data_IF_086824109361
#
_entry.id   IF_086824109361
#
_cell.length_a   1.000
_cell.length_b   1.000
_cell.length_c   1.000
_cell.angle_alpha   90.00
_cell.angle_beta   90.00
_cell.angle_gamma   90.00
#
_symmetry.space_group_name_H-M   'P 1'
#
loop_
_entity.id
_entity.type
_entity.pdbx_description
1 polymer ?
#
# COMPACT_ATOMS: atom_id res chain seq x y z
N UNK A 1 12.82 32.37 4.96
CA UNK A 1 11.92 31.73 4.30
C UNK A 1 11.84 32.33 3.07
N UNK A 2 12.89 32.79 1.71
CA UNK A 2 13.07 32.98 0.41
C UNK A 2 13.38 32.24 -0.47
N UNK A 3 13.71 31.03 0.45
CA UNK A 3 13.72 29.67 -1.10
C UNK A 3 13.31 28.90 -0.36
N UNK A 4 11.74 28.62 0.32
CA UNK A 4 11.01 27.59 0.18
C UNK A 4 10.02 27.53 -0.77
N UNK A 5 9.77 26.66 -1.56
CA UNK A 5 8.31 26.36 -1.86
C UNK A 5 7.86 25.81 -2.32
N UNK A 6 6.28 25.60 -2.49
CA UNK A 6 5.28 24.21 -2.28
C UNK A 6 4.75 24.02 -3.52
N UNK A 7 5.31 23.20 -3.94
CA UNK A 7 5.30 22.53 -5.07
C UNK A 7 4.72 21.22 -5.27
N UNK A 8 3.64 20.55 -4.52
CA UNK A 8 3.36 19.60 -4.34
C UNK A 8 3.90 18.47 -4.34
N UNK A 9 3.48 17.17 -4.35
CA UNK A 9 4.22 15.69 -3.89
C UNK A 9 4.29 14.85 -5.57
N UNK A 10 5.69 14.69 -5.32
CA UNK A 10 6.41 14.13 -6.74
C UNK A 10 6.52 12.63 -6.53
N UNK A 11 5.72 12.18 -5.23
CA UNK A 11 5.35 10.57 -5.64
C UNK A 11 3.82 10.57 -6.19
N UNK A 12 2.97 11.82 -6.20
CA UNK A 12 1.87 12.10 -6.66
C UNK A 12 2.09 12.10 -8.24
N UNK A 13 3.60 12.30 -8.83
CA UNK A 13 3.48 13.15 -9.88
C UNK A 13 4.15 11.26 -10.85
N UNK A 14 4.87 10.61 -9.99
CA UNK A 14 5.38 9.10 -9.89
C UNK A 14 3.94 8.67 -10.14
N UNK A 15 3.31 7.63 -9.01
CA UNK A 15 1.65 7.74 -9.16
C UNK A 15 1.26 7.72 -10.33
N UNK A 16 1.04 8.69 -10.62
CA UNK A 16 -0.30 9.04 -12.04
C UNK A 16 0.53 8.80 -13.27
N UNK A 17 1.48 8.98 -13.53
CA UNK A 17 3.07 8.52 -14.29
C UNK A 17 2.44 6.59 -14.11
N UNK A 18 2.94 5.79 -13.70
CA UNK A 18 2.85 4.98 -13.01
C UNK A 18 1.05 4.01 -13.55
N UNK A 19 0.36 4.74 -12.98
CA UNK A 19 -1.35 4.59 -13.33
C UNK A 19 -1.72 4.54 -14.28
N UNK A 20 -1.20 5.11 -15.70
CA UNK A 20 -1.15 5.23 -16.80
C UNK A 20 -0.67 4.04 -17.85
N UNK A 21 0.13 3.42 -17.29
CA UNK A 21 0.30 2.66 -17.67
C UNK A 21 -0.42 1.45 -18.10
N UNK A 22 -0.85 0.80 -19.21
CA UNK A 22 -1.47 -0.22 -19.89
C UNK A 22 -1.53 -1.19 -18.72
N UNK A 23 -2.32 -1.99 -18.60
CA UNK A 23 -2.10 -3.22 -17.34
C UNK A 23 -3.17 -4.38 -18.15
N UNK A 24 -2.92 -5.53 -17.82
CA UNK A 24 -4.25 -6.38 -18.06
C UNK A 24 -3.99 -7.49 -16.83
N UNK A 25 -4.77 -7.82 -16.30
CA UNK A 25 -4.70 -8.56 -15.00
C UNK A 25 -3.98 -10.06 -15.57
N UNK A 26 -5.12 -10.43 -16.34
CA UNK A 26 -4.28 -11.54 -17.44
C UNK A 26 -2.66 -12.19 -17.60
N UNK A 27 -2.29 -10.98 -17.85
CA UNK A 27 -1.20 -11.00 -18.53
C UNK A 27 -0.12 -10.46 -17.38
N UNK A 28 -0.17 -10.49 -16.21
CA UNK A 28 0.40 -9.81 -15.31
C UNK A 28 1.42 -10.72 -14.86
N UNK A 29 2.68 -11.05 -14.62
CA UNK A 29 3.86 -11.79 -14.37
C UNK A 29 4.07 -11.49 -12.66
N UNK A 30 3.09 -12.02 -12.10
CA UNK A 30 3.48 -12.22 -10.29
C UNK A 30 3.04 -13.40 -9.95
N UNK A 31 4.19 -14.11 -9.55
CA UNK A 31 4.67 -14.94 -8.88
C UNK A 31 4.61 -15.79 -7.26
N UNK A 32 4.21 -17.10 -7.23
CA UNK A 32 4.36 -16.79 -5.94
C UNK A 32 6.05 -17.52 -5.05
N UNK A 33 5.99 -17.56 -4.27
CA UNK A 33 7.41 -17.83 -3.54
C UNK A 33 8.06 -18.85 -4.62
N UNK A 34 7.59 -19.70 -4.49
CA UNK A 34 8.19 -20.96 -5.36
C UNK A 34 8.46 -20.09 -7.49
N UNK A 35 8.04 -19.51 -7.77
CA UNK A 35 7.74 -19.10 -8.68
C UNK A 35 7.44 -19.33 -9.82
N UNK A 36 5.99 -19.82 -9.39
CA UNK A 36 5.09 -20.13 -10.28
C UNK A 36 3.66 -19.28 -10.47
N UNK A 37 3.52 -19.01 -11.70
CA UNK A 37 2.44 -17.76 -12.06
C UNK A 37 1.32 -18.04 -11.12
N UNK A 38 0.83 -16.53 -10.61
CA UNK A 38 -0.45 -16.83 -10.14
C UNK A 38 -1.64 -15.98 -10.83
N UNK A 39 -2.96 -16.44 -10.68
CA UNK A 39 -4.11 -15.59 -11.38
C UNK A 39 -4.24 -14.63 -9.79
N UNK A 40 -4.51 -13.54 -10.72
CA UNK A 40 -4.52 -12.53 -9.59
C UNK A 40 -6.17 -12.56 -9.80
N UNK A 41 -7.01 -13.12 -8.77
CA UNK A 41 -8.61 -12.63 -8.69
C UNK A 41 -9.16 -11.65 -8.79
N UNK A 42 -10.53 -11.66 -9.05
CA UNK A 42 -11.38 -10.19 -9.85
C UNK A 42 -11.10 -9.23 -8.45
N UNK A 43 -11.53 -10.05 -7.15
CA UNK A 43 -11.55 -9.19 -6.16
C UNK A 43 -10.57 -9.66 -5.10
N UNK A 44 -9.55 -8.63 -4.35
CA UNK A 44 -8.87 -8.96 -3.43
C UNK A 44 -8.53 -7.80 -2.61
N UNK A 45 -7.94 -8.23 -1.18
CA UNK A 45 -7.18 -7.08 -0.12
C UNK A 45 -5.92 -6.97 -1.05
N UNK A 46 -4.75 -5.94 -0.53
CA UNK A 46 -3.54 -6.02 -1.32
C UNK A 46 -2.81 -5.46 0.35
N UNK A 47 -1.89 -6.19 0.66
CA UNK A 47 -0.93 -6.52 1.84
C UNK A 47 0.46 -5.79 1.44
N UNK A 48 1.12 -5.02 2.29
CA UNK A 48 2.41 -5.19 2.56
C UNK A 48 2.96 -4.76 3.86
N UNK A 49 3.88 -5.86 4.31
CA UNK A 49 4.50 -5.49 5.70
C UNK A 49 5.56 -5.67 5.45
N UNK A 50 6.59 -4.49 6.12
CA UNK A 50 8.21 -4.81 6.23
C UNK A 50 8.96 -4.15 7.20
N UNK A 51 8.15 -2.95 8.01
CA UNK A 51 8.56 -2.44 9.08
C UNK A 51 9.04 -3.08 10.26
N UNK A 52 10.58 -2.87 10.83
CA UNK A 52 10.92 -3.82 11.74
C UNK A 52 10.20 -3.69 13.01
N UNK A 53 9.32 -2.80 13.18
CA UNK A 53 8.40 -2.92 14.31
C UNK A 53 7.22 -3.96 14.03
N UNK A 54 7.06 -4.66 13.04
CA UNK A 54 5.47 -5.51 12.71
C UNK A 54 6.55 -6.76 12.47
N UNK A 55 7.75 -6.97 12.04
CA UNK A 55 8.49 -8.10 11.74
C UNK A 55 9.78 -8.55 12.33
N UNK A 56 10.26 -7.79 13.22
CA UNK A 56 11.22 -8.48 14.10
C UNK A 56 11.03 -9.67 15.59
N UNK A 57 9.65 -9.35 15.92
CA UNK A 57 9.01 -11.00 16.38
C UNK A 57 7.55 -11.46 15.27
N UNK A 58 7.21 -12.60 15.61
CA UNK A 58 6.39 -13.14 15.03
C UNK A 58 5.00 -12.96 15.36
N UNK A 59 4.57 -11.96 16.78
CA UNK A 59 3.64 -11.54 17.22
C UNK A 59 2.78 -10.90 16.32
N UNK A 60 3.17 -9.27 15.91
CA UNK A 60 2.73 -8.45 15.42
C UNK A 60 2.37 -9.05 13.53
N UNK A 61 3.46 -10.05 13.02
CA UNK A 61 3.44 -10.23 11.78
C UNK A 61 2.21 -11.54 11.88
N UNK A 62 1.92 -12.06 12.42
CA UNK A 62 0.91 -12.85 12.66
C UNK A 62 -0.42 -12.25 13.21
N UNK A 63 -0.60 -11.45 13.58
CA UNK A 63 -1.75 -11.15 13.95
C UNK A 63 -2.73 -10.20 13.00
N UNK A 64 -1.31 -9.41 11.94
CA UNK A 64 -1.75 -8.83 10.70
C UNK A 64 -2.10 -10.05 9.78
N UNK A 65 -1.19 -10.94 9.46
CA UNK A 65 -1.85 -12.49 8.35
C UNK A 65 -3.03 -12.79 8.61
N UNK A 66 -3.43 -12.83 10.00
CA UNK A 66 -4.35 -13.58 10.72
C UNK A 66 -5.45 -12.62 10.62
N UNK A 67 -5.52 -11.46 10.71
CA UNK A 67 -6.58 -10.69 10.34
C UNK A 67 -6.79 -10.18 9.08
N UNK A 68 -6.12 -10.34 8.13
CA UNK A 68 -6.16 -10.70 6.34
C UNK A 68 -6.67 -11.97 6.26
N UNK A 69 -6.22 -13.56 6.86
CA UNK A 69 -6.56 -14.33 6.27
C UNK A 69 -8.52 -14.68 7.36
N UNK A 70 -8.73 -13.78 7.97
CA UNK A 70 -10.15 -13.93 8.15
C UNK A 70 -11.68 -12.99 7.31
N UNK A 71 -10.58 -12.45 6.32
CA UNK A 71 -11.47 -12.03 5.73
C UNK A 71 -12.18 -12.79 4.42
N UNK A 72 -13.56 -12.59 3.76
CA UNK A 72 -14.03 -13.19 2.60
C UNK A 72 -13.52 -13.44 1.20
N UNK A 73 -12.24 -12.07 0.86
CA UNK A 73 -11.77 -12.34 -0.55
C UNK A 73 -9.89 -12.61 -0.09
N UNK A 74 -9.53 -12.89 -0.99
CA UNK A 74 -8.18 -13.35 -0.96
C UNK A 74 -7.65 -11.92 -0.88
N UNK A 75 -6.16 -11.98 -0.02
CA UNK A 75 -5.14 -11.29 0.41
C UNK A 75 -4.17 -11.47 -0.42
N UNK A 76 -3.66 -10.29 -1.53
CA UNK A 76 -2.44 -10.54 -2.57
C UNK A 76 -1.01 -9.89 -1.30
N UNK A 77 0.04 -10.66 -1.03
CA UNK A 77 1.06 -10.09 -0.44
C UNK A 77 1.92 -10.40 -0.99
N UNK A 78 2.70 -9.43 -1.51
CA UNK A 78 4.38 -9.28 -1.93
C UNK A 78 5.44 -9.32 -0.87
N UNK A 79 5.78 -10.16 -0.35
CA UNK A 79 6.65 -10.45 0.74
C UNK A 79 8.15 -9.91 0.39
N UNK A 80 8.42 -9.48 1.28
CA UNK A 80 9.62 -8.43 0.98
C UNK A 80 10.82 -9.70 1.77
N UNK A 81 11.80 -9.63 0.94
CA UNK A 81 12.77 -10.92 1.48
C UNK A 81 13.11 -11.43 2.55
N UNK A 82 13.76 -10.71 3.57
CA UNK A 82 13.64 -10.47 4.64
C UNK A 82 12.89 -11.45 5.60
N UNK A 83 11.25 -10.95 5.24
CA UNK A 83 10.48 -11.47 6.16
C UNK A 83 9.49 -13.25 4.86
N UNK A 84 10.44 -13.34 3.96
CA UNK A 84 9.95 -14.58 3.62
C UNK A 84 9.76 -15.71 4.46
N UNK A 85 10.66 -16.28 5.12
CA UNK A 85 10.89 -17.41 5.99
C UNK A 85 9.71 -17.17 7.17
N UNK A 86 9.79 -16.29 7.77
CA UNK A 86 8.79 -15.62 9.03
C UNK A 86 7.16 -15.64 7.98
N UNK A 87 7.06 -15.15 7.45
CA UNK A 87 5.68 -15.23 6.51
C UNK A 87 5.11 -16.88 6.22
N UNK A 88 6.14 -17.37 5.24
CA UNK A 88 6.20 -18.82 4.62
C UNK A 88 5.34 -20.02 5.95
N UNK A 89 6.36 -19.58 7.11
CA UNK A 89 6.40 -20.25 8.37
C UNK A 89 5.03 -20.18 8.99
N UNK A 90 4.82 -19.02 9.03
CA UNK A 90 2.93 -18.46 10.13
C UNK A 90 2.32 -18.88 8.94
N UNK A 91 2.22 -19.13 7.75
CA UNK A 91 1.10 -19.08 7.16
C UNK A 91 1.00 -20.89 6.82
N UNK A 92 1.88 -21.39 6.95
CA UNK A 92 1.87 -22.82 7.31
C UNK A 92 1.55 -23.23 8.48
N UNK A 93 2.22 -23.05 9.59
CA UNK A 93 1.88 -23.17 10.54
C UNK A 93 0.52 -22.75 11.22
N UNK A 94 -0.20 -21.74 10.95
CA UNK A 94 -1.84 -21.37 11.21
C UNK A 94 -2.29 -22.00 9.81
N UNK A 95 -2.15 -22.60 8.62
CA UNK A 95 -2.80 -22.93 7.41
C UNK A 95 -3.66 -21.86 7.30
N UNK A 96 -3.14 -20.74 6.96
CA UNK A 96 -3.81 -19.37 6.29
C UNK A 96 -3.98 -19.59 4.64
N UNK A 97 -5.35 -19.84 4.46
CA UNK A 97 -5.59 -20.08 2.89
C UNK A 97 -5.68 -18.74 2.56
N UNK A 98 -6.44 -18.06 2.63
CA UNK A 98 -7.05 -16.79 2.33
C UNK A 98 -5.69 -15.62 1.91
N UNK A 99 -4.32 -15.57 2.20
CA UNK A 99 -2.83 -15.35 2.31
C UNK A 99 -2.12 -15.58 1.15
N UNK A 100 -2.42 -14.53 -0.01
CA UNK A 100 -1.80 -15.60 -1.28
C UNK A 100 -0.66 -14.77 -0.68
N UNK A 101 0.80 -15.21 -0.53
CA UNK A 101 2.00 -14.77 -0.87
C UNK A 101 2.72 -14.92 -1.96
N UNK A 102 3.38 -13.70 -2.34
CA UNK A 102 4.39 -13.74 -3.74
C UNK A 102 5.79 -13.11 -3.81
N UNK A 103 6.27 -13.27 -4.52
CA UNK A 103 7.27 -12.86 -4.71
C UNK A 103 7.27 -10.88 -4.79
N UNK A 104 8.43 -10.58 -4.39
CA UNK A 104 8.62 -8.89 -4.30
C UNK A 104 7.94 -8.73 -6.04
N UNK A 105 7.14 -7.73 -5.83
CA UNK A 105 6.89 -6.96 -7.20
C UNK A 105 7.72 -5.80 -7.56
N UNK A 106 7.51 -5.25 -8.69
CA UNK A 106 8.55 -3.91 -9.06
C UNK A 106 6.69 -2.76 -9.06
N UNK A 107 7.61 -1.60 -8.95
CA UNK A 107 6.51 -0.20 -8.43
C UNK A 107 5.60 -0.74 -9.27
N UNK A 108 5.51 -0.85 -10.78
CA UNK A 108 4.26 -0.58 -11.91
C UNK A 108 3.26 -1.42 -11.40
N UNK A 109 3.97 -2.64 -11.06
CA UNK A 109 2.90 -4.06 -11.21
C UNK A 109 2.20 -3.38 -9.24
N UNK A 110 3.22 -2.97 -8.15
CA UNK A 110 2.49 -2.30 -7.05
C UNK A 110 1.51 -1.64 -6.93
N UNK A 111 1.96 -0.74 -8.04
CA UNK A 111 0.44 0.77 -7.88
C UNK A 111 -0.75 -0.59 -8.77
N UNK A 112 -0.66 -1.17 -10.07
CA UNK A 112 -2.00 -1.77 -10.72
C UNK A 112 -2.37 -3.14 -9.82
N UNK A 113 -1.76 -3.55 -8.84
CA UNK A 113 -2.61 -4.18 -7.21
C UNK A 113 -3.25 -3.35 -6.55
N UNK A 114 -2.58 -2.01 -6.29
CA UNK A 114 -2.73 -1.24 -5.43
C UNK A 114 -4.75 -0.43 -6.14
N UNK A 115 -4.12 -0.27 -7.66
CA UNK A 115 -5.26 0.64 -8.37
C UNK A 115 -6.73 -0.38 -8.42
N UNK A 116 -6.65 -1.67 -8.16
CA UNK A 116 -7.51 -2.81 -8.49
C UNK A 116 -7.82 -3.74 -7.12
N UNK A 117 -7.32 -3.47 -6.29
CA UNK A 117 -7.98 -4.37 -5.10
C UNK A 117 -8.61 -3.49 -4.09
N UNK A 118 -9.18 -4.00 -3.47
CA UNK A 118 -10.61 -3.39 -2.43
C UNK A 118 -10.25 -2.30 -1.72
N UNK A 119 -9.47 -2.92 -0.91
CA UNK A 119 -8.47 -2.29 0.83
C UNK A 119 -7.27 -2.53 0.26
N UNK A 120 -6.55 -1.91 1.30
CA UNK A 120 -5.49 -2.16 1.30
C UNK A 120 -4.77 -2.08 3.13
N UNK A 121 -4.13 -2.49 3.03
CA UNK A 121 -2.91 -2.46 4.57
C UNK A 121 -2.01 -3.01 4.80
N UNK A 122 -1.26 -1.80 5.30
CA UNK A 122 0.14 -1.38 4.92
C UNK A 122 0.45 -1.30 6.60
N UNK A 123 2.26 -1.39 6.32
CA UNK A 123 2.80 -0.77 7.30
C UNK A 123 3.84 0.68 6.38
N UNK A 124 3.72 0.80 5.15
CA UNK A 124 4.38 1.70 4.46
C UNK A 124 3.86 2.80 4.56
N UNK A 125 4.20 4.32 4.52
CA UNK A 125 3.99 5.32 4.83
C UNK A 125 4.08 5.56 3.12
N UNK A 126 4.72 5.11 2.15
CA UNK A 126 4.75 5.41 0.60
C UNK A 126 3.29 4.94 0.13
N UNK A 127 3.17 3.79 0.48
CA UNK A 127 1.98 3.08 0.08
C UNK A 127 0.77 3.47 0.74
N UNK A 128 1.16 3.85 1.60
CA UNK A 128 -0.19 4.72 2.49
C UNK A 128 -0.66 5.94 1.62
N UNK A 129 0.27 7.09 0.93
CA UNK A 129 0.28 8.00 0.14
C UNK A 129 -0.69 7.48 -1.04
N UNK A 130 -0.37 6.66 -1.61
CA UNK A 130 -0.23 5.82 -3.18
C UNK A 130 -1.95 5.47 -2.97
N UNK A 131 -2.49 4.69 -1.88
CA UNK A 131 -3.69 4.05 -1.63
C UNK A 131 -4.56 5.44 -1.49
N UNK A 132 -4.07 6.47 -0.88
CA UNK A 132 -4.73 7.78 -1.10
C UNK A 132 -5.07 8.28 -2.29
N UNK A 133 -3.97 8.15 -3.10
CA UNK A 133 -3.80 8.58 -4.62
C UNK A 133 -4.67 7.98 -5.68
N UNK A 134 -4.53 6.51 -5.41
CA UNK A 134 -5.55 5.45 -5.40
C UNK A 134 -7.55 5.61 -5.47
N UNK A 135 -7.72 6.34 -4.49
CA UNK A 135 -9.00 6.47 -3.87
C UNK A 135 -9.25 5.28 -3.09
N UNK A 136 -8.34 4.32 -2.31
CA UNK A 136 -8.54 3.48 -2.24
C UNK A 136 -8.82 3.75 -0.35
N UNK A 137 -9.23 2.64 0.23
CA UNK A 137 -9.67 2.44 1.82
C UNK A 137 -8.32 1.70 2.44
N UNK A 138 -7.25 2.59 3.15
CA UNK A 138 -6.13 1.69 3.54
C UNK A 138 -6.15 1.92 5.30
N UNK A 139 -5.68 0.58 5.95
CA UNK A 139 -5.20 0.61 7.14
C UNK A 139 -3.84 0.90 7.05
N UNK A 140 -3.02 1.65 8.07
CA UNK A 140 -1.69 1.64 8.11
C UNK A 140 -1.45 0.78 9.56
N UNK A 141 -0.67 -0.36 9.60
CA UNK A 141 0.00 -0.80 10.74
C UNK A 141 1.11 0.22 11.64
N UNK A 142 0.62 0.87 11.87
CA UNK A 142 1.79 1.93 12.82
C UNK A 142 1.46 2.35 14.44
N UNK A 143 2.09 3.01 14.60
CA UNK A 143 2.07 3.91 16.07
C UNK A 143 2.06 5.41 15.99
N UNK A 144 2.24 6.11 14.43
CA UNK A 144 1.85 7.45 14.59
C UNK A 144 1.45 7.54 13.12
N UNK A 145 0.85 8.62 12.98
CA UNK A 145 0.32 9.46 11.70
C UNK A 145 1.16 9.88 10.78
N UNK A 146 1.95 9.39 10.11
CA UNK A 146 3.33 10.06 9.11
C UNK A 146 2.86 10.89 8.32
N UNK A 147 1.19 10.85 7.54
CA UNK A 147 0.59 11.48 6.66
C UNK A 147 -0.65 12.01 6.88
N UNK A 148 -0.73 13.01 7.94
CA UNK A 148 -2.44 13.31 8.29
C UNK A 148 -2.76 14.12 7.34
N UNK A 149 -2.92 14.11 6.17
CA UNK A 149 -3.30 14.35 4.97
C UNK A 149 -4.40 13.11 4.09
N UNK A 150 -3.92 12.11 4.85
CA UNK A 150 -5.01 10.82 3.93
C UNK A 150 -5.77 10.43 5.04
N UNK A 151 -5.35 10.96 6.43
CA UNK A 151 -6.43 10.28 7.47
C UNK A 151 -7.99 10.59 7.42
N UNK A 152 -8.34 11.73 6.48
CA UNK A 152 -9.33 12.30 6.68
C UNK A 152 -10.89 11.51 6.06
N UNK A 153 -11.99 11.50 6.36
CA UNK A 153 -13.56 10.98 6.76
C UNK A 153 -12.54 9.22 6.49
N UNK A 154 -12.17 8.48 7.01
CA UNK A 154 -11.62 7.31 7.28
C UNK A 154 -10.95 7.03 6.00
N UNK A 155 -10.05 7.50 4.98
CA UNK A 155 -9.57 7.19 3.77
C UNK A 155 -8.40 6.22 3.69
N UNK A 156 -7.81 6.74 5.10
CA UNK A 156 -6.60 6.09 5.98
C UNK A 156 -6.46 5.90 7.65
N UNK A 157 -6.37 4.55 7.93
CA UNK A 157 -7.35 4.51 9.44
C UNK A 157 -5.54 4.14 10.25
N UNK A 158 -5.16 4.52 11.41
CA UNK A 158 -4.05 3.87 12.11
C UNK A 158 -4.80 2.75 12.58
N UNK A 159 -3.95 1.39 12.91
CA UNK A 159 -4.13 0.45 13.86
C UNK A 159 -2.72 -0.08 14.20
N UNK A 160 -3.12 -1.04 15.44
CA UNK A 160 -1.81 -1.88 16.00
C UNK A 160 -1.97 -2.60 15.50
N UNK A 161 -1.01 -3.83 15.77
CA UNK A 161 -0.83 -5.08 14.98
C UNK A 161 -1.51 -6.11 16.14
N UNK A 162 -3.10 -6.40 15.75
CA UNK A 162 -4.10 -6.51 16.46
C UNK A 162 -5.06 -6.98 15.35
N UNK A 163 -5.16 -8.26 15.35
CA UNK A 163 -6.54 -8.43 14.23
C UNK A 163 -7.43 -7.85 14.41
N UNK A 164 -8.02 -7.96 15.60
CA UNK A 164 -9.24 -7.10 16.29
C UNK A 164 -9.36 -5.72 15.57
N UNK A 165 -8.36 -4.96 16.16
CA UNK A 165 -7.97 -3.47 15.77
C UNK A 165 -8.08 -3.43 14.05
N UNK A 166 -7.41 -4.27 13.52
CA UNK A 166 -7.04 -3.87 12.10
C UNK A 166 -8.40 -4.68 11.72
N UNK A 167 -8.95 -5.54 11.72
CA UNK A 167 -10.59 -5.59 11.01
C UNK A 167 -11.83 -4.69 11.38
N UNK A 168 -11.76 -3.94 12.81
CA UNK A 168 -12.48 -2.88 12.70
C UNK A 168 -11.86 -1.52 12.26
N UNK A 169 -10.83 -1.61 12.14
CA UNK A 169 -10.69 -0.47 11.14
C UNK A 169 -11.26 -0.14 9.77
N UNK A 170 -10.91 -1.81 9.20
CA UNK A 170 -11.53 -2.16 7.85
C UNK A 170 -12.88 -2.39 7.73
N UNK A 171 -13.63 -2.49 8.60
CA UNK A 171 -14.76 -2.40 8.53
C UNK A 171 -15.69 -1.13 8.58
N UNK A 172 -14.39 -0.01 9.01
CA UNK A 172 -15.42 1.25 8.74
C UNK A 172 -16.22 1.88 7.56
N UNK A 173 -17.05 2.60 7.57
CA UNK A 173 -17.38 3.84 6.73
C UNK A 173 -16.09 4.39 6.41
N UNK A 174 -15.78 4.43 4.76
CA UNK A 174 -15.57 5.72 4.34
C UNK A 174 -16.35 6.65 3.62
N UNK A 175 -15.92 8.11 3.29
CA UNK A 175 -16.03 8.70 1.98
C UNK A 175 -14.94 8.73 1.46
N UNK A 176 -14.83 8.81 0.16
CA UNK A 176 -13.73 9.60 -0.70
C UNK A 176 -14.59 10.26 -1.09
N UNK A 177 -13.66 11.83 -1.06
CA UNK A 177 -13.99 12.83 -1.79
C UNK A 177 -12.14 12.87 -2.39
N UNK A 178 -12.21 13.00 -4.01
CA UNK A 178 -12.09 12.81 -4.88
C UNK A 178 -11.33 14.39 -5.07
N UNK A 179 -11.82 15.30 -4.57
CA UNK A 179 -11.66 16.74 -5.53
C UNK A 179 -11.13 17.32 -3.90
N UNK A 180 -10.68 16.81 -2.88
CA UNK A 180 -9.77 16.72 -1.80
C UNK A 180 -7.95 16.18 -2.07
N UNK A 181 -7.42 17.33 -2.44
CA UNK A 181 -6.47 17.55 -3.54
C UNK A 181 -4.97 17.50 -2.28
N UNK A 182 -4.79 17.05 -1.34
CA UNK A 182 -3.80 18.30 -0.85
C UNK A 182 -2.09 17.47 -1.20
N UNK A 183 -2.17 17.11 -1.97
CA UNK A 183 -0.74 16.98 -2.52
C UNK A 183 -0.45 17.39 -3.98
N UNK A 184 -1.20 18.24 -4.24
CA UNK A 184 -1.34 19.01 -5.57
C UNK A 184 -1.59 18.58 -6.94
N UNK A 185 -1.41 18.93 -7.68
CA UNK A 185 -1.58 18.16 -9.24
C UNK A 185 -1.26 17.43 -9.66
N UNK A 186 -0.07 16.82 -9.64
CA UNK A 186 0.56 16.04 -10.27
C UNK A 186 2.11 16.82 -11.43
N UNK A 187 2.17 17.78 -10.77
CA UNK A 187 3.03 18.38 -11.86
C UNK A 187 4.26 19.15 -10.70
N UNK A 188 4.12 18.43 -9.71
CA UNK A 188 5.62 19.36 -8.76
C UNK A 188 7.11 18.62 -8.99
N UNK A 189 7.69 18.08 -10.76
CA UNK A 189 8.42 17.53 -10.84
C UNK A 189 8.83 19.09 -11.69
N UNK A 190 7.81 18.88 -12.94
CA UNK A 190 7.84 20.45 -13.41
C UNK A 190 8.27 21.66 -12.80
N UNK A 191 7.51 22.05 -11.32
CA UNK A 191 7.66 23.32 -10.84
C UNK A 191 9.05 23.32 -10.28
N UNK A 192 9.63 22.14 -9.93
CA UNK A 192 10.86 22.33 -9.10
C UNK A 192 11.94 22.54 -10.87
N UNK A 193 12.08 21.88 -11.14
CA UNK A 193 12.75 22.12 -12.63
C UNK A 193 12.85 23.95 -12.93
N UNK A 194 11.17 24.28 -13.20
CA UNK A 194 11.64 25.75 -13.40
C UNK A 194 12.13 26.51 -12.45
N UNK A 195 11.63 26.46 -11.06
CA UNK A 195 12.48 26.88 -10.10
C UNK A 195 13.89 26.76 -10.25
N UNK A 196 14.47 25.56 -10.48
CA UNK A 196 16.26 25.93 -10.46
C UNK A 196 16.30 26.15 -11.55
N UNK A 197 16.22 26.35 -12.83
CA UNK A 197 16.37 26.68 -13.94
C UNK A 197 15.91 28.64 -13.69
N UNK A 198 15.41 28.84 -13.02
CA UNK A 198 14.96 30.81 -12.54
C UNK A 198 15.97 31.26 -11.70
N UNK A 199 16.39 30.23 -10.69
CA UNK A 199 17.58 30.39 -9.75
C UNK A 199 18.82 30.35 -10.49
N UNK A 200 19.29 29.57 -11.27
CA UNK A 200 20.19 29.83 -12.42
C UNK A 200 20.87 30.86 -13.07
N UNK A 201 19.89 31.81 -13.23
CA UNK A 201 19.99 33.39 -13.87
C UNK A 201 20.23 34.42 -12.85
#
# INVERSE_FOLDING_TARGET
>A
KEHVYAVGNIMYDSFLYGSRVPWKREEAEIFDLCGNPIVIPDQYYYLTCHRQENTFDDQPLLEILRAMNSLELPTIYPVHPRNRERAEGLCREYQFEHVVLTQPVGYLESIQLLKHCEKVVTDSGGLQCEAFFAGKQCVTVFDRVIWPQTMVENRNQLARPLASDILKKLGNTQKIDLGYQPFGDGRSAERIIEIMEGESR
#
